data_IF_151725496011
#
_entry.id   IF_151725496011
#
_cell.length_a   1.000
_cell.length_b   1.000
_cell.length_c   1.000
_cell.angle_alpha   90.00
_cell.angle_beta   90.00
_cell.angle_gamma   90.00
#
_symmetry.space_group_name_H-M   'P 1'
#
loop_
_entity.id
_entity.type
_entity.pdbx_description
1 polymer ?
#
# COMPACT_ATOMS: atom_id res chain seq x y z
N UNK A 1 29.27 -29.16 28.73
CA UNK A 1 28.90 -28.15 27.78
C UNK A 1 27.44 -27.86 27.24
N UNK A 2 26.37 -27.23 27.87
CA UNK A 2 24.87 -27.35 27.42
C UNK A 2 24.74 -25.96 26.92
N UNK A 3 24.35 -25.95 25.38
CA UNK A 3 24.12 -25.08 24.90
C UNK A 3 22.35 -24.34 25.23
N UNK A 4 22.80 -23.33 25.37
CA UNK A 4 21.49 -22.10 25.92
C UNK A 4 20.96 -22.11 24.49
N UNK A 5 19.77 -21.90 24.21
CA UNK A 5 18.60 -21.37 22.93
C UNK A 5 18.75 -20.18 23.33
N UNK A 6 18.89 -19.49 22.48
CA UNK A 6 18.52 -17.67 22.73
C UNK A 6 17.46 -17.58 21.87
N UNK A 7 15.92 -17.87 22.32
CA UNK A 7 14.83 -17.97 22.07
C UNK A 7 14.82 -15.74 21.93
N UNK A 8 15.54 -15.25 20.73
CA UNK A 8 15.10 -13.70 20.93
C UNK A 8 13.71 -13.50 20.66
N UNK A 9 12.57 -12.95 21.50
CA UNK A 9 11.26 -12.74 21.52
C UNK A 9 11.72 -11.36 21.27
N UNK A 10 11.74 -11.06 19.31
CA UNK A 10 11.12 -10.13 19.02
C UNK A 10 10.11 -9.25 19.71
N UNK A 11 10.17 -7.88 20.23
CA UNK A 11 9.36 -7.30 20.89
C UNK A 11 7.78 -6.81 20.15
N UNK A 12 7.16 -7.25 20.44
CA UNK A 12 5.72 -7.30 20.33
C UNK A 12 5.63 -5.72 20.36
N UNK A 13 6.05 -4.67 19.71
CA UNK A 13 5.34 -3.62 19.35
C UNK A 13 3.97 -3.06 18.67
N UNK A 14 3.04 -2.90 19.43
CA UNK A 14 1.39 -2.84 19.14
C UNK A 14 2.03 -1.33 18.98
N UNK A 15 2.81 -1.52 17.71
CA UNK A 15 2.20 0.05 16.70
C UNK A 15 0.84 0.08 16.07
N UNK A 16 0.25 0.90 16.46
CA UNK A 16 -1.07 1.49 16.16
C UNK A 16 -0.51 2.07 14.74
N UNK A 17 -0.82 1.54 13.79
CA UNK A 17 -0.61 2.73 12.02
C UNK A 17 -2.12 3.27 12.28
N UNK A 18 -2.03 4.11 12.15
CA UNK A 18 -3.20 5.35 12.01
C UNK A 18 -2.62 6.06 10.65
N UNK A 19 -3.59 5.87 9.75
CA UNK A 19 -3.68 6.47 8.42
C UNK A 19 -3.56 8.33 8.55
N UNK A 20 -2.92 8.99 8.14
CA UNK A 20 -2.76 10.37 8.20
C UNK A 20 -4.12 11.16 7.41
N UNK A 21 -4.48 12.83 7.96
CA UNK A 21 -5.44 13.22 7.21
C UNK A 21 -5.67 13.12 6.07
N UNK A 22 -4.31 13.66 5.36
CA UNK A 22 -3.70 13.81 4.19
C UNK A 22 -4.04 12.27 2.97
N UNK A 23 -3.71 11.01 3.39
CA UNK A 23 -4.27 9.62 2.98
C UNK A 23 -5.44 9.43 2.73
N UNK A 24 -6.58 10.00 4.27
CA UNK A 24 -7.92 9.23 4.35
C UNK A 24 -8.52 10.22 3.43
N UNK A 25 -8.19 11.75 2.97
CA UNK A 25 -8.56 12.82 2.21
C UNK A 25 -8.35 12.09 0.49
N UNK A 26 -7.48 11.60 0.57
CA UNK A 26 -7.57 10.66 -0.91
C UNK A 26 -8.47 9.16 -0.72
N UNK A 27 -8.40 8.67 -0.41
CA UNK A 27 -8.92 7.62 -0.44
C UNK A 27 -10.65 7.35 0.04
N UNK A 28 -10.67 8.22 0.94
CA UNK A 28 -12.22 8.68 1.17
C UNK A 28 -12.58 8.23 2.63
N UNK A 29 -13.69 8.11 3.21
CA UNK A 29 -14.27 7.53 4.05
C UNK A 29 -14.65 5.85 3.98
N UNK A 30 -14.97 5.44 2.86
CA UNK A 30 -14.71 4.23 2.69
C UNK A 30 -13.12 3.51 2.33
N UNK A 31 -12.50 3.99 1.80
CA UNK A 31 -11.04 3.51 1.67
C UNK A 31 -10.57 3.29 3.83
N UNK A 32 -10.84 4.08 4.33
CA UNK A 32 -10.15 4.44 5.77
C UNK A 32 -11.28 3.21 6.49
N UNK A 33 -12.56 3.18 5.85
CA UNK A 33 -13.02 1.71 6.54
C UNK A 33 -12.11 0.51 6.21
N UNK A 34 -11.84 0.37 5.36
CA UNK A 34 -11.80 -0.72 4.56
C UNK A 34 -9.89 -0.96 5.40
N UNK A 35 -9.13 -0.09 5.58
CA UNK A 35 -7.67 0.40 6.20
C UNK A 35 -8.15 -0.49 7.39
N UNK A 36 -8.90 -0.08 8.23
CA UNK A 36 -9.03 -0.19 9.78
C UNK A 36 -9.64 -1.60 9.63
N UNK A 37 -10.28 -2.30 8.55
CA UNK A 37 -10.65 -3.63 8.48
C UNK A 37 -9.65 -5.00 8.22
N UNK A 38 -9.01 -3.99 7.20
CA UNK A 38 -7.19 -4.77 7.11
C UNK A 38 -6.83 -4.82 8.05
N UNK A 39 -6.34 -3.73 9.03
CA UNK A 39 -5.35 -4.04 10.30
C UNK A 39 -6.40 -5.02 11.24
N UNK A 40 -7.56 -5.51 11.21
CA UNK A 40 -7.76 -6.78 12.08
C UNK A 40 -7.59 -7.99 11.71
N UNK A 41 -7.14 -8.19 10.32
CA UNK A 41 -6.95 -9.41 9.62
C UNK A 41 -5.15 -10.12 10.68
N UNK A 42 -5.98 -11.19 11.22
CA UNK A 42 -4.74 -12.23 11.42
C UNK A 42 -3.70 -13.06 10.31
N UNK A 43 -2.88 -13.19 10.34
CA UNK A 43 -1.75 -13.99 10.03
C UNK A 43 -2.92 -15.68 9.36
N UNK A 44 -3.04 -15.81 8.82
CA UNK A 44 -3.81 -17.22 7.98
C UNK A 44 -5.13 -16.82 7.51
N UNK A 45 -5.70 -15.45 7.67
CA UNK A 45 -6.88 -15.11 7.32
C UNK A 45 -7.67 -15.67 6.19
N UNK A 46 -6.93 -15.88 5.17
CA UNK A 46 -7.03 -16.92 3.83
C UNK A 46 -6.56 -17.84 3.63
N UNK A 47 -7.21 -18.93 4.20
CA UNK A 47 -7.14 -20.08 4.02
C UNK A 47 -5.46 -20.71 4.98
N UNK A 48 -4.62 -20.30 5.66
CA UNK A 48 -3.66 -20.08 6.22
C UNK A 48 -2.85 -19.26 5.35
N UNK A 49 -3.22 -18.92 3.97
CA UNK A 49 -2.05 -17.96 3.23
C UNK A 49 -1.96 -16.46 3.64
N UNK A 50 -2.78 -15.59 3.93
CA UNK A 50 -2.70 -14.18 4.39
C UNK A 50 -2.09 -13.91 5.15
N UNK A 51 -0.96 -12.91 4.83
CA UNK A 51 -0.46 -12.55 5.98
C UNK A 51 -0.62 -11.09 6.55
N UNK A 52 -0.56 -10.46 7.96
CA UNK A 52 -1.08 -9.40 8.40
C UNK A 52 -0.30 -8.58 7.11
N UNK A 53 -0.93 -7.13 8.02
CA UNK A 53 -1.26 -5.65 7.37
C UNK A 53 0.94 -5.55 7.55
N UNK A 54 1.25 -5.15 6.69
CA UNK A 54 2.90 -4.97 6.55
C UNK A 54 2.93 -3.25 7.12
N UNK A 55 4.02 -3.15 7.78
CA UNK A 55 3.67 -1.36 8.73
C UNK A 55 4.66 -0.85 7.61
N UNK A 56 5.75 -1.07 6.61
CA UNK A 56 6.27 -0.74 5.72
C UNK A 56 5.59 -0.49 4.62
N UNK A 57 4.48 -1.28 3.97
CA UNK A 57 3.64 -0.95 2.86
C UNK A 57 2.77 -0.26 3.13
N UNK A 58 2.30 0.49 4.38
CA UNK A 58 1.31 1.74 5.36
C UNK A 58 2.24 2.65 4.98
N UNK A 59 3.30 2.88 5.44
CA UNK A 59 4.16 3.89 5.33
C UNK A 59 4.92 4.38 3.95
N UNK A 60 5.34 3.38 2.93
CA UNK A 60 5.53 3.89 1.48
C UNK A 60 3.88 3.94 0.80
N UNK A 61 2.62 3.33 0.95
CA UNK A 61 1.37 4.10 0.81
C UNK A 61 1.11 5.93 1.46
N UNK A 62 1.51 5.79 2.54
CA UNK A 62 1.58 7.28 3.58
C UNK A 62 1.93 8.49 2.29
N UNK A 63 3.70 7.98 2.37
CA UNK A 63 4.41 8.52 1.09
C UNK A 63 4.25 9.04 0.16
N UNK A 64 3.84 7.85 -0.99
CA UNK A 64 2.95 8.24 -2.15
C UNK A 64 1.96 9.15 -2.18
N UNK A 65 0.68 8.81 -1.11
CA UNK A 65 -0.57 9.64 -0.92
C UNK A 65 0.26 11.27 -0.78
N UNK A 66 0.98 11.39 0.14
CA UNK A 66 1.11 12.63 0.42
C UNK A 66 1.69 13.80 -0.88
N UNK A 67 2.58 12.82 -1.85
CA UNK A 67 3.10 13.59 -2.81
C UNK A 67 2.18 13.68 -4.43
N UNK A 68 0.75 13.30 -3.98
CA UNK A 68 -0.55 13.09 -4.98
C UNK A 68 -1.45 13.34 -4.82
N UNK A 69 -1.51 14.51 -4.35
CA UNK A 69 -3.04 14.91 -3.48
C UNK A 69 -4.26 14.65 -4.73
N UNK A 70 -3.93 15.59 -5.87
CA UNK A 70 -4.74 15.51 -6.92
C UNK A 70 -5.37 13.71 -7.07
N UNK A 71 -4.75 12.42 -6.68
CA UNK A 71 -5.53 11.38 -6.39
C UNK A 71 -7.11 11.71 -5.84
N UNK A 72 -7.25 13.00 -4.87
CA UNK A 72 -8.54 12.78 -4.49
C UNK A 72 -9.59 13.01 -5.36
N UNK A 73 -9.38 13.36 -6.57
CA UNK A 73 -10.08 13.89 -8.04
C UNK A 73 -11.04 12.63 -8.32
N UNK A 74 -10.16 11.60 -8.09
CA UNK A 74 -10.35 9.91 -9.14
C UNK A 74 -10.93 8.90 -7.92
N UNK A 75 -10.94 9.36 -6.77
CA UNK A 75 -11.31 8.90 -5.95
C UNK A 75 -11.42 7.15 -5.65
N UNK A 76 -9.67 7.07 -5.53
CA UNK A 76 -9.08 5.75 -5.83
C UNK A 76 -9.56 4.55 -4.55
N UNK A 77 -9.47 3.45 -4.85
CA UNK A 77 -9.96 2.39 -3.97
C UNK A 77 -8.75 1.81 -3.29
N UNK A 78 -8.71 1.95 -2.10
CA UNK A 78 -7.61 0.63 -1.02
C UNK A 78 -8.10 -0.42 -1.14
N UNK A 79 -7.24 -1.55 -1.45
CA UNK A 79 -6.99 -3.46 -1.23
C UNK A 79 -6.36 -3.60 -0.69
N UNK A 80 -5.91 -4.69 -0.17
CA UNK A 80 -5.51 -5.46 0.27
C UNK A 80 -5.26 -7.21 -0.19
N UNK A 81 -3.50 -6.94 -0.46
CA UNK A 81 -2.89 -8.04 -1.01
C UNK A 81 -2.50 -9.71 0.09
N UNK A 82 -2.84 -10.56 -0.50
CA UNK A 82 -2.60 -11.99 0.39
C UNK A 82 -1.12 -11.81 1.18
N UNK A 83 -0.16 -10.91 0.56
CA UNK A 83 1.43 -10.80 0.88
C UNK A 83 1.61 -9.62 2.25
N UNK A 84 0.25 -8.83 2.44
CA UNK A 84 -0.04 -8.14 3.46
C UNK A 84 0.11 -6.76 3.03
N UNK A 85 0.20 -6.35 1.94
CA UNK A 85 0.40 -5.06 1.28
C UNK A 85 -0.65 -4.62 0.70
N UNK A 86 -0.55 -3.09 0.98
CA UNK A 86 -1.91 -2.10 0.61
C UNK A 86 -1.72 -1.99 -1.17
N UNK A 87 -2.69 -1.73 -1.64
CA UNK A 87 -2.74 -2.54 -3.03
C UNK A 87 -3.80 -0.23 -3.70
N UNK A 88 -3.35 0.43 -4.30
CA UNK A 88 -4.20 1.50 -5.03
C UNK A 88 -4.61 1.50 -6.29
N UNK A 89 -5.71 1.69 -6.26
CA UNK A 89 -6.59 1.41 -7.95
C UNK A 89 -6.90 2.40 -7.75
N UNK A 90 -7.08 2.94 -9.25
CA UNK A 90 -8.07 4.10 -9.80
C UNK A 90 -8.23 4.14 -11.36
N UNK A 91 -9.02 4.66 -12.21
CA UNK A 91 -8.88 5.09 -13.39
C UNK A 91 -8.14 6.15 -13.77
N UNK A 92 -7.53 6.61 -15.00
CA UNK A 92 -7.23 7.52 -15.38
C UNK A 92 -7.77 8.98 -16.50
N UNK A 93 -7.55 9.59 -16.55
CA UNK A 93 -8.63 10.45 -17.53
C UNK A 93 -9.26 10.15 -18.58
N UNK A 94 -8.90 8.91 -19.20
CA UNK A 94 -9.80 8.13 -20.14
C UNK A 94 -10.42 6.79 -19.86
N UNK A 95 -10.84 6.89 -18.61
CA UNK A 95 -11.35 5.45 -17.68
C UNK A 95 -10.44 4.30 -18.08
N UNK A 96 -9.11 4.27 -18.14
CA UNK A 96 -7.97 3.35 -17.99
C UNK A 96 -7.14 3.13 -16.78
N UNK A 97 -7.39 1.70 -16.36
CA UNK A 97 -7.09 1.28 -15.09
C UNK A 97 -5.17 1.45 -14.45
N UNK A 98 -4.73 2.72 -13.62
CA UNK A 98 -4.35 2.42 -12.45
C UNK A 98 -4.00 1.47 -11.43
N UNK A 99 -3.03 0.68 -11.07
CA UNK A 99 -2.97 -0.28 -9.82
C UNK A 99 -1.50 0.03 -9.18
N UNK A 100 -1.22 0.23 -8.20
CA UNK A 100 -0.01 0.34 -7.15
C UNK A 100 -0.35 -0.37 -6.13
N UNK A 101 0.97 -1.41 -6.26
CA UNK A 101 0.71 -1.95 -4.72
C UNK A 101 2.21 -1.66 -4.13
N UNK A 102 1.89 -1.67 -3.05
CA UNK A 102 3.22 -0.78 -1.69
C UNK A 102 4.22 -2.11 -0.77
N UNK A 103 5.08 -2.88 -1.72
CA UNK A 103 5.87 -3.59 -0.90
C UNK A 103 6.57 -2.45 0.02
N UNK A 104 7.38 -3.52 1.22
CA UNK A 104 8.53 -3.16 1.81
C UNK A 104 9.27 -2.42 1.19
N UNK A 105 9.93 -2.62 0.13
CA UNK A 105 11.22 -2.24 -0.15
C UNK A 105 10.70 -2.08 -1.56
N UNK A 106 9.80 -1.88 -2.49
CA UNK A 106 10.11 -1.72 -3.72
C UNK A 106 7.96 -1.24 -4.03
N UNK A 107 7.99 -0.79 -4.80
CA UNK A 107 6.44 -0.42 -5.73
C UNK A 107 6.04 -1.05 -6.91
N UNK A 108 4.96 -1.81 -7.10
CA UNK A 108 4.70 -1.99 -8.37
C UNK A 108 4.03 -1.65 -8.91
N UNK A 109 3.38 -1.53 -9.77
CA UNK A 109 2.37 -0.64 -10.61
C UNK A 109 2.35 -1.28 -12.03
N UNK A 110 0.60 -1.47 -12.37
CA UNK A 110 0.16 -1.26 -13.66
C UNK A 110 -0.36 -0.25 -14.13
N UNK A 111 -0.29 0.25 -15.41
CA UNK A 111 -0.89 1.37 -16.10
C UNK A 111 -1.37 1.01 -17.18
N UNK A 112 -2.86 0.80 -17.95
CA UNK A 112 -2.95 -0.02 -18.74
C UNK A 112 -3.35 0.99 -20.01
N UNK A 113 -3.27 1.98 -19.95
CA UNK A 113 -3.55 3.09 -21.04
C UNK A 113 -2.03 3.53 -21.50
N UNK A 114 -0.66 2.90 -21.27
CA UNK A 114 1.03 2.70 -21.34
C UNK A 114 0.81 1.26 -21.29
N UNK A 115 -0.04 0.44 -21.38
CA UNK A 115 -0.07 -1.23 -21.70
C UNK A 115 1.74 -1.36 -20.59
N UNK A 116 1.71 -0.83 -19.41
CA UNK A 116 3.05 -1.18 -18.96
C UNK A 116 2.95 -1.73 -17.44
N UNK A 117 2.84 -2.79 -17.43
CA UNK A 117 3.70 -3.55 -15.40
C UNK A 117 4.90 -3.21 -15.40
N UNK A 118 5.24 -2.63 -14.46
CA UNK A 118 6.63 -2.72 -13.66
C UNK A 118 6.75 -2.70 -12.51
N UNK A 119 8.01 -2.24 -11.86
CA UNK A 119 8.71 -2.37 -10.36
C UNK A 119 9.47 -1.09 -10.37
N UNK A 120 8.94 0.41 -9.56
CA UNK A 120 10.29 1.20 -8.81
C UNK A 120 10.45 1.24 -7.89
N UNK A 121 12.14 1.30 -7.37
CA UNK A 121 12.70 0.86 -5.98
C UNK A 121 11.82 2.03 -5.73
N UNK A 122 12.15 2.05 -4.02
CA UNK A 122 11.22 2.82 -3.09
C UNK A 122 12.09 4.34 -3.77
N UNK A 123 13.66 4.33 -3.72
CA UNK A 123 14.10 5.58 -3.80
C UNK A 123 14.20 6.58 -5.40
N UNK A 124 12.85 5.75 -5.87
CA UNK A 124 12.94 6.31 -7.49
C UNK A 124 10.91 6.61 -7.42
N UNK A 125 10.42 6.69 -6.09
CA UNK A 125 9.05 7.04 -6.54
C UNK A 125 8.78 8.21 -6.47
N UNK A 126 9.42 9.43 -7.15
CA UNK A 126 8.96 10.53 -7.71
C UNK A 126 9.07 10.36 -9.08
N UNK A 127 9.77 9.35 -9.68
CA UNK A 127 9.64 8.95 -11.03
C UNK A 127 8.52 8.59 -11.61
N UNK A 128 8.37 7.63 -10.52
CA UNK A 128 6.33 7.28 -10.70
C UNK A 128 5.66 7.92 -10.54
N UNK A 129 5.58 9.28 -9.68
CA UNK A 129 4.66 10.13 -9.47
C UNK A 129 4.43 11.49 -10.77
N UNK A 130 5.74 11.71 -11.54
CA UNK A 130 5.74 12.25 -12.44
C UNK A 130 5.42 11.57 -13.94
N UNK A 131 5.14 10.32 -13.45
CA UNK A 131 4.76 9.82 -14.78
C UNK A 131 3.22 9.48 -14.47
N UNK A 132 2.42 9.40 -13.45
CA UNK A 132 1.11 9.42 -13.12
C UNK A 132 0.24 10.66 -13.25
N UNK A 133 1.19 12.12 -12.74
CA UNK A 133 0.38 12.97 -13.18
C UNK A 133 0.67 14.09 -14.48
N UNK A 134 1.37 12.97 -15.34
CA UNK A 134 0.81 13.33 -17.20
C UNK A 134 -0.76 12.41 -17.08
N UNK A 135 -1.29 11.70 -16.76
CA UNK A 135 -2.08 10.09 -16.73
C UNK A 135 -3.73 10.72 -16.48
N UNK A 136 -3.50 11.31 -15.22
CA UNK A 136 -3.96 12.43 -14.19
C UNK A 136 -4.88 13.75 -15.54
#
# INVERSE_FOLDING_TARGET
>A
MQEFEVKSAEPKQKGNFILSREAIAVIGENGKRRFEEFRKYPSGWYGGKGKKISKSSVLNFERFVKRMPELRQFQPSLFFTLEGNLELGWEDRNGQAIEIEFYPDKIEYFIESLNEESVVALADIFKLTEKIIKLL
#
